data_IF_393540982063
#
_entry.id   IF_393540982063
#
_cell.length_a   1.000
_cell.length_b   1.000
_cell.length_c   1.000
_cell.angle_alpha   90.00
_cell.angle_beta   90.00
_cell.angle_gamma   90.00
#
_symmetry.space_group_name_H-M   'P 1'
#
loop_
_entity.id
_entity.type
_entity.pdbx_description
1 polymer ?
#
# COMPACT_ATOMS: atom_id res chain seq x y z
N UNK A 1 -10.69 7.43 8.00
CA UNK A 1 -10.31 6.16 7.63
C UNK A 1 -9.20 6.22 6.73
N UNK A 2 -8.23 5.43 7.25
CA UNK A 2 -6.73 5.28 6.75
C UNK A 2 -6.84 3.45 6.13
N UNK A 3 -6.77 3.63 4.17
CA UNK A 3 -6.35 2.46 3.69
C UNK A 3 -4.92 2.47 3.55
N UNK A 4 -4.22 1.30 4.18
CA UNK A 4 -2.94 1.38 3.64
C UNK A 4 -3.15 -0.09 2.30
N UNK A 5 -2.44 0.27 1.62
CA UNK A 5 -2.09 -0.74 0.02
C UNK A 5 -0.84 -1.54 0.02
N UNK A 6 -0.25 -2.88 1.11
CA UNK A 6 0.88 -3.60 0.49
C UNK A 6 0.56 -4.29 -0.79
N UNK A 7 2.40 -4.47 -0.50
CA UNK A 7 2.41 -5.29 -2.26
C UNK A 7 3.92 -5.03 -2.72
N UNK A 8 4.17 -6.42 -3.39
CA UNK A 8 5.98 -6.41 -3.53
C UNK A 8 5.88 -5.21 -5.34
N UNK A 9 6.78 -5.28 -5.70
CA UNK A 9 7.29 -4.51 -6.93
C UNK A 9 6.19 -4.94 -8.25
N UNK A 10 5.53 -3.53 -8.93
CA UNK A 10 4.86 -4.11 -10.28
C UNK A 10 3.14 -5.17 -9.83
N UNK A 11 2.85 -5.23 -9.17
CA UNK A 11 1.81 -5.97 -8.32
C UNK A 11 0.39 -4.83 -8.38
N UNK A 12 0.94 -3.16 -8.51
CA UNK A 12 -0.34 -2.92 -8.91
C UNK A 12 -0.79 -1.90 -7.96
N UNK A 13 -0.10 -1.47 -7.07
CA UNK A 13 -0.23 -1.18 -5.60
C UNK A 13 -0.79 0.65 -6.03
N UNK A 14 0.00 1.75 -7.10
CA UNK A 14 -0.40 2.74 -6.51
C UNK A 14 -1.63 2.87 -7.68
N UNK A 15 -1.79 2.20 -8.54
CA UNK A 15 -2.62 2.35 -9.52
C UNK A 15 -3.77 2.09 -9.24
N UNK A 16 -3.61 0.74 -7.71
CA UNK A 16 -5.31 0.37 -7.06
C UNK A 16 -5.30 1.81 -6.31
N UNK A 17 -5.18 2.17 -5.32
CA UNK A 17 -5.16 3.35 -4.42
C UNK A 17 -5.25 4.38 -5.31
N UNK A 18 -4.85 4.68 -6.31
CA UNK A 18 -5.54 5.80 -7.24
C UNK A 18 -7.02 5.35 -7.70
N UNK A 19 -7.54 4.43 -7.78
CA UNK A 19 -8.40 3.88 -8.44
C UNK A 19 -9.31 3.79 -7.42
N UNK A 20 -9.07 3.88 -6.16
CA UNK A 20 -9.40 3.53 -4.61
C UNK A 20 -9.87 4.64 -4.55
N UNK A 21 -9.17 5.43 -4.43
CA UNK A 21 -9.44 7.58 -4.05
C UNK A 21 -9.97 7.56 -4.51
N UNK A 22 -10.77 7.47 -5.79
CA UNK A 22 -11.87 8.08 -6.57
C UNK A 22 -13.14 7.69 -5.80
N UNK A 23 -13.28 6.32 -5.43
CA UNK A 23 -14.65 5.53 -4.27
C UNK A 23 -15.16 6.62 -3.57
N UNK A 24 -13.99 7.40 -2.78
CA UNK A 24 -14.09 8.08 -1.34
C UNK A 24 -14.81 9.55 -1.81
N UNK A 25 -15.88 10.56 -1.31
CA UNK A 25 -16.26 11.86 -1.45
C UNK A 25 -15.11 12.42 -1.86
N UNK A 26 -14.14 12.08 -0.49
CA UNK A 26 -12.86 13.31 -0.29
C UNK A 26 -11.86 12.36 0.46
N UNK A 27 -11.05 12.16 -0.29
CA UNK A 27 -9.66 11.55 -0.03
C UNK A 27 -8.33 11.87 -0.70
N UNK A 28 -7.37 11.77 -0.25
CA UNK A 28 -5.76 12.00 -0.96
C UNK A 28 -5.16 10.49 -0.93
N UNK A 29 -4.43 10.21 -2.00
CA UNK A 29 -4.02 9.20 -1.72
C UNK A 29 -2.48 9.85 -1.76
N UNK A 30 -1.07 9.26 -1.10
CA UNK A 30 -0.26 8.99 -0.44
C UNK A 30 0.82 8.26 -1.48
N UNK A 31 1.47 8.33 -2.07
CA UNK A 31 2.18 7.54 -2.58
C UNK A 31 3.69 7.10 -1.60
N UNK A 32 4.19 6.03 -0.95
CA UNK A 32 5.17 5.66 -0.16
C UNK A 32 6.85 6.02 -0.74
N UNK A 33 6.56 5.36 -2.05
CA UNK A 33 7.91 5.70 -2.92
C UNK A 33 8.43 7.26 -3.03
N UNK A 34 7.17 7.80 -3.36
CA UNK A 34 7.43 9.09 -3.94
C UNK A 34 7.65 9.99 -2.82
N UNK A 35 6.95 10.17 -1.57
CA UNK A 35 7.24 11.03 -0.36
C UNK A 35 8.85 10.29 0.94
N UNK A 36 8.98 9.11 0.12
CA UNK A 36 10.31 8.21 0.34
C UNK A 36 11.64 8.69 -0.46
N UNK A 37 11.39 8.77 -1.41
CA UNK A 37 12.72 9.19 -2.54
C UNK A 37 12.70 10.90 -1.74
N UNK A 38 13.92 10.64 -1.36
CA UNK A 38 15.49 11.33 -0.36
C UNK A 38 16.69 11.37 -1.26
N UNK A 39 17.44 12.38 -1.02
CA UNK A 39 18.70 12.07 -1.50
C UNK A 39 19.57 12.22 -0.37
N UNK A 40 20.49 11.07 0.05
CA UNK A 40 21.31 10.28 -0.58
C UNK A 40 20.01 9.54 -0.35
N UNK A 41 20.12 8.16 -1.45
CA UNK A 41 18.79 7.17 -1.30
C UNK A 41 19.73 5.75 -0.94
N UNK A 42 19.20 5.20 0.06
CA UNK A 42 19.76 3.53 0.73
C UNK A 42 17.83 3.25 1.05
N UNK A 43 17.51 1.94 0.51
CA UNK A 43 16.65 1.25 0.85
C UNK A 43 16.26 0.88 2.19
N UNK A 44 17.36 0.75 3.21
CA UNK A 44 17.57 -0.24 4.13
C UNK A 44 17.98 0.73 4.89
N UNK A 45 18.26 2.05 4.65
CA UNK A 45 18.55 3.44 5.92
C UNK A 45 17.21 3.25 6.75
N UNK A 46 17.67 3.32 8.31
CA UNK A 46 16.70 2.97 9.09
C UNK A 46 16.12 4.91 9.38
N UNK A 47 17.21 5.83 9.22
CA UNK A 47 16.83 7.20 9.43
C UNK A 47 15.86 7.51 7.66
N UNK A 48 15.92 7.15 7.28
CA UNK A 48 15.13 7.43 5.65
C UNK A 48 13.78 6.39 6.36
N UNK A 49 13.73 5.69 6.41
CA UNK A 49 12.11 5.01 6.48
C UNK A 49 11.35 5.68 8.18
N UNK A 50 12.30 6.01 9.17
CA UNK A 50 12.00 6.92 9.61
C UNK A 50 10.96 8.11 9.01
N UNK A 51 11.71 9.29 8.75
CA UNK A 51 11.78 9.99 8.01
C UNK A 51 10.44 9.65 6.91
N UNK A 52 10.42 9.15 6.33
CA UNK A 52 8.78 8.52 5.53
C UNK A 52 7.82 8.20 6.70
N UNK A 53 8.06 7.76 7.62
CA UNK A 53 6.74 7.23 8.28
C UNK A 53 6.30 8.61 8.88
N UNK A 54 7.17 9.71 9.85
CA UNK A 54 6.85 10.87 10.23
C UNK A 54 6.46 11.86 9.10
N UNK A 55 6.79 11.70 8.20
CA UNK A 55 6.20 12.21 6.61
C UNK A 55 5.08 12.09 6.33
N UNK A 56 4.70 10.53 6.41
CA UNK A 56 3.08 10.45 6.16
C UNK A 56 2.22 10.55 7.20
N UNK A 57 2.67 10.73 8.58
CA UNK A 57 1.87 10.70 10.24
C UNK A 57 1.78 12.39 9.81
N UNK A 58 2.54 13.38 9.50
CA UNK A 58 2.80 14.66 9.07
C UNK A 58 1.10 14.86 8.03
N UNK A 59 1.43 14.34 6.95
CA UNK A 59 0.44 14.40 5.69
C UNK A 59 -0.85 13.87 6.18
N UNK A 60 -0.92 12.67 6.76
CA UNK A 60 -2.52 12.34 7.15
C UNK A 60 -3.30 13.33 7.96
N UNK A 61 -2.47 13.75 9.23
CA UNK A 61 -3.26 14.78 9.85
C UNK A 61 -3.19 16.28 9.55
N UNK A 62 -2.43 16.42 8.18
CA UNK A 62 -2.47 17.99 7.51
C UNK A 62 -3.39 17.65 6.72
N UNK A 63 -3.99 16.57 5.85
CA UNK A 63 -5.21 16.37 5.13
C UNK A 63 -6.33 16.45 5.88
N UNK A 64 -6.22 15.27 6.63
CA UNK A 64 -7.75 15.08 7.44
C UNK A 64 -8.05 16.53 8.12
N UNK A 65 -7.21 17.96 8.98
CA UNK A 65 -7.21 18.50 9.80
C UNK A 65 -8.07 19.62 8.35
N UNK A 66 -8.16 19.46 6.88
CA UNK A 66 -7.96 19.82 5.77
C UNK A 66 -9.26 19.83 5.13
N UNK A 67 -10.27 18.63 6.02
CA UNK A 67 -11.53 18.14 5.56
C UNK A 67 -11.39 17.05 4.43
N UNK A 68 -10.28 16.53 4.18
CA UNK A 68 -10.02 15.38 3.29
C UNK A 68 -10.02 13.88 4.57
N UNK A 69 -11.14 13.70 5.07
CA UNK A 69 -10.64 12.41 5.56
C UNK A 69 -10.69 10.83 5.59
N UNK A 70 -10.45 10.59 4.44
CA UNK A 70 -9.91 9.22 4.18
C UNK A 70 -8.80 9.58 3.54
N UNK A 71 -7.70 8.69 3.20
CA UNK A 71 -6.51 8.67 3.56
C UNK A 71 -6.16 7.27 2.57
N UNK A 72 -5.55 7.00 1.40
CA UNK A 72 -5.27 5.85 1.03
C UNK A 72 -3.60 6.03 0.72
N UNK A 73 -2.65 5.25 1.52
CA UNK A 73 -1.38 4.70 1.63
C UNK A 73 -1.13 3.87 0.92
N UNK A 74 -0.27 3.94 -0.39
CA UNK A 74 0.79 2.67 -1.08
C UNK A 74 2.31 2.59 -0.59
N UNK A 75 2.32 1.29 -0.50
CA UNK A 75 3.68 0.98 -0.24
C UNK A 75 4.55 -0.01 -0.23
N UNK A 76 5.69 -0.35 0.19
CA UNK A 76 6.17 -1.92 0.38
C UNK A 76 6.27 -2.34 1.67
N UNK A 77 6.00 -3.11 1.73
CA UNK A 77 6.41 -3.61 3.56
C UNK A 77 6.63 -4.71 3.15
N UNK A 78 8.12 -5.30 3.80
CA UNK A 78 8.54 -6.27 3.95
C UNK A 78 8.52 -7.16 4.95
N UNK A 79 7.87 -6.64 6.22
CA UNK A 79 8.10 -7.41 7.68
C UNK A 79 6.06 -6.75 7.90
N UNK A 80 5.88 -7.75 9.11
CA UNK A 80 4.61 -7.15 9.92
C UNK A 80 5.01 -6.22 10.65
N UNK A 81 6.08 -6.35 11.17
CA UNK A 81 7.01 -5.29 12.05
C UNK A 81 6.77 -3.80 11.69
N UNK A 82 7.83 -3.47 10.26
CA UNK A 82 7.65 -2.56 9.80
C UNK A 82 6.35 -1.80 9.68
N UNK A 83 5.50 -2.56 8.93
CA UNK A 83 3.95 -1.99 8.85
C UNK A 83 3.36 -2.02 9.94
N UNK A 84 3.46 -2.56 10.83
CA UNK A 84 2.59 -2.62 12.52
C UNK A 84 3.78 -1.04 13.23
N UNK A 85 4.72 -0.50 12.83
CA UNK A 85 5.39 0.61 13.37
C UNK A 85 4.39 1.91 12.68
N UNK A 86 4.34 1.51 11.15
CA UNK A 86 3.30 3.03 10.49
C UNK A 86 2.15 2.93 11.26
N UNK A 87 1.21 1.56 11.48
CA UNK A 87 -0.05 1.45 12.25
C UNK A 87 -0.19 2.56 13.14
N UNK A 88 0.64 2.16 14.23
CA UNK A 88 1.26 2.32 15.52
C UNK A 88 1.55 4.09 15.77
N UNK A 89 1.78 4.37 14.56
CA UNK A 89 2.10 6.02 14.40
C UNK A 89 0.74 6.90 13.61
N UNK A 90 -0.31 6.26 13.18
CA UNK A 90 -1.14 6.57 12.34
C UNK A 90 -2.39 6.44 13.28
N UNK A 91 -2.31 5.45 14.08
CA UNK A 91 -3.53 5.39 15.01
C UNK A 91 -4.03 6.41 16.26
N UNK A 92 -3.52 7.49 16.60
CA UNK A 92 -4.13 8.42 17.33
C UNK A 92 -4.43 9.35 16.25
N UNK A 93 -4.44 9.39 15.06
CA UNK A 93 -5.05 10.12 13.93
C UNK A 93 -6.33 9.73 13.86
N UNK A 94 -6.42 8.44 13.51
CA UNK A 94 -7.67 7.52 13.08
C UNK A 94 -7.33 6.22 13.52
N UNK A 95 -8.27 5.67 14.30
CA UNK A 95 -8.69 4.19 14.33
C UNK A 95 -8.99 3.19 13.26
N UNK A 96 -10.02 3.63 12.29
CA UNK A 96 -10.29 2.85 11.40
C UNK A 96 -9.54 2.76 10.62
N UNK A 97 -8.42 1.83 10.47
CA UNK A 97 -7.34 1.62 9.48
C UNK A 97 -7.59 0.01 9.00
N UNK A 98 -7.48 -0.13 7.70
CA UNK A 98 -7.26 -0.80 6.63
C UNK A 98 -5.94 -1.27 6.15
N UNK A 99 -5.79 -2.71 5.91
CA UNK A 99 -4.46 -3.02 5.13
C UNK A 99 -4.98 -3.96 4.07
N UNK A 100 -4.65 -3.69 3.15
CA UNK A 100 -4.92 -4.98 1.62
C UNK A 100 -3.41 -5.14 1.42
N UNK A 101 -3.18 -6.69 1.25
CA UNK A 101 -1.79 -7.18 0.67
C UNK A 101 -2.27 -7.62 -0.80
N UNK A 102 -1.26 -7.10 -1.67
CA UNK A 102 -1.77 -7.42 -3.30
C UNK A 102 -0.76 -8.67 -3.29
N UNK A 103 -1.22 -9.44 -3.92
CA UNK A 103 -0.65 -10.58 -4.52
C UNK A 103 -0.74 -11.07 -6.04
N UNK A 104 0.08 -11.27 -6.91
CA UNK A 104 -0.14 -11.59 -8.02
C UNK A 104 0.85 -12.74 -8.71
N UNK A 105 0.56 -13.52 -9.44
CA UNK A 105 1.11 -14.81 -10.41
C UNK A 105 2.33 -13.86 -10.69
N UNK A 106 3.51 -14.68 -10.65
CA UNK A 106 4.90 -14.15 -10.73
C UNK A 106 5.08 -13.80 -12.76
N UNK A 107 4.65 -14.90 -13.37
CA UNK A 107 4.41 -14.64 -14.43
C UNK A 107 3.66 -13.41 -15.47
N UNK A 108 2.34 -13.22 -14.64
CA UNK A 108 1.55 -11.46 -14.79
C UNK A 108 2.30 -10.42 -14.14
N UNK A 109 3.05 -10.33 -12.88
CA UNK A 109 3.77 -9.49 -12.64
C UNK A 109 5.30 -8.88 -13.35
N UNK A 110 5.67 -9.90 -13.77
CA UNK A 110 7.20 -9.98 -14.51
C UNK A 110 7.04 -9.25 -16.06
N UNK A 111 5.17 -9.59 -16.28
CA UNK A 111 4.62 -8.70 -17.64
C UNK A 111 4.34 -7.46 -17.51
N UNK A 112 3.79 -7.02 -16.79
CA UNK A 112 3.47 -5.87 -15.90
C UNK A 112 4.60 -5.01 -15.67
N UNK A 113 5.84 -5.37 -15.33
CA UNK A 113 6.94 -4.64 -14.97
C UNK A 113 7.49 -4.47 -16.22
N UNK A 114 7.89 -5.46 -17.55
CA UNK A 114 8.24 -5.33 -18.74
C UNK A 114 7.75 -3.91 -19.49
N UNK A 115 6.43 -4.24 -19.55
CA UNK A 115 5.65 -3.59 -19.65
C UNK A 115 5.34 -1.59 -19.54
N UNK A 116 6.35 -1.34 -18.34
CA UNK A 116 6.47 0.01 -17.93
C UNK A 116 7.53 0.41 -18.53
N UNK A 117 8.32 -0.24 -19.29
CA UNK A 117 9.85 0.20 -20.14
C UNK A 117 10.55 0.97 -18.95
N UNK A 118 10.90 0.69 -17.95
CA UNK A 118 11.88 2.03 -16.88
C UNK A 118 13.53 1.10 -17.37
N UNK A 119 14.56 1.81 -17.35
CA UNK A 119 15.43 1.74 -17.43
C UNK A 119 16.51 0.99 -16.57
N UNK A 120 15.87 0.47 -15.66
CA UNK A 120 16.22 -0.57 -14.29
C UNK A 120 15.40 -1.73 -14.66
N UNK A 121 14.92 -2.22 -15.88
CA UNK A 121 14.01 -3.34 -15.60
C UNK A 121 14.63 -4.42 -15.28
N UNK A 122 16.11 -4.95 -15.23
CA UNK A 122 16.80 -5.73 -14.62
C UNK A 122 16.78 -5.84 -12.91
N UNK A 123 16.95 -4.67 -12.56
CA UNK A 123 16.99 -4.93 -11.37
C UNK A 123 15.27 -5.34 -10.68
N UNK A 124 14.38 -4.41 -11.50
CA UNK A 124 13.39 -4.57 -10.83
C UNK A 124 12.36 -5.70 -10.97
N UNK A 125 12.89 -6.88 -11.94
CA UNK A 125 12.89 -7.93 -12.22
C UNK A 125 13.25 -9.04 -11.19
N UNK A 126 14.40 -8.91 -10.85
CA UNK A 126 15.68 -9.31 -9.57
C UNK A 126 14.39 -9.11 -8.18
N UNK A 127 14.48 -7.81 -7.95
CA UNK A 127 14.01 -7.23 -6.82
C UNK A 127 12.22 -8.02 -6.94
N UNK A 128 11.33 -7.59 -7.24
CA UNK A 128 10.20 -8.31 -7.21
C UNK A 128 10.29 -10.22 -6.78
N UNK A 129 11.08 -10.65 -7.17
CA UNK A 129 11.05 -12.19 -7.02
C UNK A 129 11.22 -12.07 -5.69
N UNK A 130 11.99 -11.21 -5.17
CA UNK A 130 13.00 -11.33 -3.60
C UNK A 130 11.81 -10.89 -2.83
N UNK A 131 11.20 -9.89 -3.36
CA UNK A 131 9.95 -9.06 -2.20
C UNK A 131 8.76 -10.04 -2.34
N UNK A 132 8.36 -11.03 -3.46
CA UNK A 132 7.05 -12.10 -3.18
C UNK A 132 8.33 -13.03 -2.15
N UNK A 133 8.97 -13.23 -1.75
CA UNK A 133 9.66 -14.83 -1.39
C UNK A 133 9.71 -13.60 0.30
N UNK A 134 10.35 -12.75 0.37
CA UNK A 134 9.87 -12.02 1.84
C UNK A 134 8.58 -11.39 2.19
N UNK A 135 7.66 -11.01 1.40
CA UNK A 135 6.53 -11.15 2.29
C UNK A 135 5.62 -12.43 2.36
N UNK A 136 6.16 -13.43 1.41
CA UNK A 136 5.00 -14.74 1.45
C UNK A 136 5.62 -15.07 3.13
N UNK A 137 7.30 -15.37 3.42
CA UNK A 137 7.63 -15.35 4.65
C UNK A 137 7.00 -14.47 5.35
N UNK A 138 6.77 -13.12 5.62
CA UNK A 138 6.44 -12.16 6.66
C UNK A 138 4.89 -12.72 6.63
N UNK A 139 3.77 -12.87 5.76
CA UNK A 139 2.77 -13.35 5.57
C UNK A 139 2.45 -14.27 6.69
N UNK A 140 3.43 -15.39 7.36
CA UNK A 140 3.71 -16.84 7.95
C UNK A 140 3.60 -16.14 9.45
N UNK A 141 4.52 -15.26 9.39
CA UNK A 141 4.91 -14.36 10.77
C UNK A 141 4.14 -13.89 11.51
N UNK A 142 3.46 -13.09 10.46
CA UNK A 142 2.53 -11.93 11.00
C UNK A 142 1.65 -10.92 10.36
N UNK A 143 0.40 -10.48 10.31
CA UNK A 143 -0.43 -9.79 9.58
C UNK A 143 0.61 -8.78 8.75
N UNK A 144 0.36 -8.70 7.52
CA UNK A 144 0.82 -7.70 6.06
C UNK A 144 -0.29 -7.37 5.28
N UNK A 145 -1.42 -7.31 5.73
CA UNK A 145 -2.71 -6.78 4.74
C UNK A 145 -3.80 -8.41 4.71
N UNK A 146 -4.74 -7.39 4.16
CA UNK A 146 -5.96 -8.88 3.53
C UNK A 146 -5.48 -9.04 2.15
N UNK A 147 -5.18 -10.73 1.98
CA UNK A 147 -4.61 -10.92 0.99
C UNK A 147 -5.72 -10.35 -0.57
N UNK A 148 -5.33 -9.87 -1.78
CA UNK A 148 -6.44 -9.80 -2.69
C UNK A 148 -5.35 -9.74 -4.10
N UNK A 149 -5.96 -10.59 -4.53
CA UNK A 149 -5.01 -11.21 -6.03
C UNK A 149 -5.87 -10.54 -6.85
N UNK A 150 -4.67 -9.82 -7.65
CA UNK A 150 -4.69 -9.12 -8.68
C UNK A 150 -4.39 -9.39 -9.87
N UNK A 151 -4.13 -10.96 -10.62
CA UNK A 151 -3.89 -11.84 -11.32
C UNK A 151 -4.73 -11.78 -12.46
N UNK A 152 -5.60 -11.10 -12.29
CA UNK A 152 -7.32 -11.78 -13.41
C UNK A 152 -8.15 -10.14 -13.14
N UNK A 153 -8.05 -8.99 -12.57
CA UNK A 153 -8.20 -7.86 -12.17
C UNK A 153 -7.37 -6.91 -12.91
N UNK A 154 -8.11 -5.87 -13.45
CA UNK A 154 -7.67 -4.44 -13.73
C UNK A 154 -7.45 -3.43 -12.06
N UNK A 155 -6.55 -2.51 -12.37
CA UNK A 155 -6.83 -1.54 -11.14
C UNK A 155 -8.02 -1.24 -10.27
N UNK A 156 -9.17 -0.94 -11.43
CA UNK A 156 -10.42 -0.60 -10.96
C UNK A 156 -11.13 -1.88 -10.35
N UNK A 157 -11.18 -2.78 -11.03
CA UNK A 157 -11.44 -4.39 -10.82
C UNK A 157 -11.39 -4.58 -8.95
N UNK A 158 -9.96 -4.52 -8.76
CA UNK A 158 -9.45 -4.47 -7.54
C UNK A 158 -9.52 -3.35 -6.20
N UNK A 159 -9.74 -1.98 -6.79
CA UNK A 159 -10.80 -1.14 -5.78
C UNK A 159 -11.74 -1.26 -5.40
N UNK A 160 -12.53 -1.95 -6.42
CA UNK A 160 -14.20 -2.14 -6.41
C UNK A 160 -13.85 -3.64 -5.05
N UNK A 161 -13.51 -4.40 -5.52
CA UNK A 161 -13.20 -5.26 -4.15
C UNK A 161 -12.92 -5.12 -3.33
N UNK A 162 -11.92 -3.93 -3.14
CA UNK A 162 -11.54 -3.21 -1.64
C UNK A 162 -12.96 -2.83 -1.09
N UNK A 163 -13.06 -1.87 -2.08
CA UNK A 163 -14.35 -0.98 -1.79
C UNK A 163 -15.70 -1.39 -1.01
N UNK A 164 -15.90 -2.48 -1.63
CA UNK A 164 -17.08 -3.75 -1.52
C UNK A 164 -16.82 -4.16 -0.01
N UNK A 165 -15.67 -4.44 0.33
CA UNK A 165 -14.93 -4.81 1.72
C UNK A 165 -15.32 -3.67 2.98
N UNK A 166 -15.21 -2.66 2.49
CA UNK A 166 -14.81 -1.33 3.08
C UNK A 166 -16.43 -1.06 3.50
N UNK A 167 -17.50 -1.67 2.55
CA UNK A 167 -18.68 -0.68 2.52
C UNK A 167 -18.83 -1.65 3.69
N UNK A 168 -18.76 -2.98 3.12
CA UNK A 168 -19.78 -4.09 3.54
C UNK A 168 -19.66 -4.19 5.31
N UNK A 169 -18.17 -3.63 6.00
CA UNK A 169 -17.79 -3.56 7.41
C UNK A 169 -18.31 -2.22 8.33
N UNK A 170 -19.32 -1.47 7.09
CA UNK A 170 -19.88 0.03 7.80
C UNK A 170 -21.10 -0.19 7.69
N UNK A 171 -22.00 -1.21 6.98
CA UNK A 171 -23.65 -1.31 7.19
C UNK A 171 -23.84 -1.92 8.54
N UNK A 172 -24.39 -1.48 9.79
CA UNK A 172 -24.96 -1.56 10.89
C UNK A 172 -25.41 -3.33 10.64
N UNK A 173 -25.54 -4.34 11.70
CA UNK A 173 -25.94 -5.71 11.41
C UNK A 173 -27.24 -5.15 11.49
N UNK A 174 -28.25 -4.65 11.01
CA UNK A 174 -30.05 -4.51 10.98
C UNK A 174 -30.44 -5.97 11.47
N UNK A 175 -30.32 -5.94 12.99
CA UNK A 175 -31.42 -7.30 13.81
C UNK A 175 -32.63 -7.04 13.46
#
# INVERSE_FOLDING_TARGET
MIVIINGSLGVGKSSVAEQLQHRFDRAVHLDGDHIGDVHPFDIYDPERIEHLYRTLELLVGFHQKNGYPNIVINYVFESADSLHELITLLRPLDADIHVYWLTCSPKVQAGRIRERQREELGWELQRFRELQQIQAEAAQDGFIGKEVNTSRLDPAGVADLIWKDLTARREPLLK
#
